data_IF_608916885215
#
_entry.id   IF_608916885215
#
_cell.length_a   1.000
_cell.length_b   1.000
_cell.length_c   1.000
_cell.angle_alpha   90.00
_cell.angle_beta   90.00
_cell.angle_gamma   90.00
#
_symmetry.space_group_name_H-M   'P 1'
#
loop_
_entity.id
_entity.type
_entity.pdbx_description
1 polymer ?
#
# COMPACT_ATOMS: atom_id res chain seq x y z
N UNK A 1 -41.67 39.98 -35.80
CA UNK A 1 -40.96 39.92 -34.98
C UNK A 1 -40.99 39.02 -34.83
N UNK A 2 -39.82 38.06 -34.98
CA UNK A 2 -39.53 36.69 -34.82
C UNK A 2 -38.52 36.66 -34.05
N UNK A 3 -39.25 36.35 -32.64
CA UNK A 3 -38.25 35.55 -31.58
C UNK A 3 -37.38 34.78 -31.97
N UNK A 4 -36.23 34.25 -32.19
CA UNK A 4 -35.65 32.98 -32.08
C UNK A 4 -34.88 32.80 -30.81
N UNK A 5 -36.07 31.40 -30.08
CA UNK A 5 -34.76 31.44 -28.90
C UNK A 5 -33.83 30.32 -29.70
N UNK A 6 -32.39 30.44 -28.63
CA UNK A 6 -31.54 29.78 -28.57
C UNK A 6 -31.47 28.78 -27.95
N UNK A 7 -31.76 27.20 -28.68
CA UNK A 7 -31.59 26.12 -27.78
C UNK A 7 -30.56 25.93 -27.34
N UNK A 8 -30.82 25.90 -26.29
CA UNK A 8 -29.08 25.52 -24.97
C UNK A 8 -28.99 24.04 -25.24
N UNK A 9 -28.26 23.59 -26.11
CA UNK A 9 -27.95 22.43 -26.29
C UNK A 9 -26.87 21.50 -24.82
N UNK A 10 -27.33 21.15 -23.80
CA UNK A 10 -26.93 20.58 -22.72
C UNK A 10 -25.91 19.18 -23.46
N UNK A 11 -24.86 19.85 -23.53
CA UNK A 11 -23.84 18.23 -23.51
C UNK A 11 -23.96 17.39 -22.66
N UNK A 12 -24.15 16.38 -22.41
CA UNK A 12 -23.92 15.53 -21.35
C UNK A 12 -22.63 15.22 -21.06
N UNK A 13 -21.84 15.63 -19.89
CA UNK A 13 -20.60 15.67 -19.34
C UNK A 13 -20.76 14.22 -19.36
N UNK A 14 -20.40 13.11 -20.27
CA UNK A 14 -19.95 11.84 -19.55
C UNK A 14 -18.88 11.87 -18.70
N UNK A 15 -19.53 11.33 -17.49
CA UNK A 15 -18.45 10.88 -16.62
C UNK A 15 -17.77 9.24 -16.70
N UNK A 16 -16.69 10.00 -17.21
CA UNK A 16 -16.14 8.59 -17.32
C UNK A 16 -15.56 8.26 -16.10
N UNK A 17 -16.40 7.60 -16.04
CA UNK A 17 -15.88 7.10 -14.35
C UNK A 17 -14.60 6.19 -14.89
N UNK A 18 -13.40 6.62 -14.55
CA UNK A 18 -11.89 5.58 -14.84
C UNK A 18 -11.99 4.45 -14.09
N UNK A 19 -11.85 3.23 -15.15
CA UNK A 19 -11.57 1.75 -14.14
C UNK A 19 -9.90 2.48 -13.48
N UNK A 20 -10.67 2.77 -12.04
CA UNK A 20 -9.01 3.42 -11.22
C UNK A 20 -8.67 2.41 -10.35
N UNK A 21 -7.22 2.57 -10.49
CA UNK A 21 -6.09 1.55 -9.83
C UNK A 21 -5.68 2.80 -8.86
N UNK A 22 -5.91 2.20 -7.61
CA UNK A 22 -5.46 3.38 -6.23
C UNK A 22 -4.22 2.76 -5.66
N UNK A 23 -3.28 3.41 -5.38
CA UNK A 23 -2.03 3.11 -4.47
C UNK A 23 -1.62 4.45 -3.79
N UNK A 24 -1.62 3.91 -1.89
CA UNK A 24 -1.89 5.05 -1.47
C UNK A 24 -0.64 4.73 -0.37
N UNK A 25 0.50 5.32 0.32
CA UNK A 25 1.31 5.28 1.45
C UNK A 25 1.82 6.62 1.94
N UNK A 26 1.55 6.03 3.73
CA UNK A 26 2.02 6.88 4.09
C UNK A 26 2.53 6.59 5.53
N UNK A 27 4.16 6.89 4.42
CA UNK A 27 5.33 6.65 5.08
C UNK A 27 5.82 6.24 6.81
N UNK A 28 6.40 5.18 7.20
CA UNK A 28 6.66 5.22 8.42
C UNK A 28 7.90 6.30 8.95
N UNK A 29 7.43 7.56 9.77
CA UNK A 29 9.02 8.07 10.11
C UNK A 29 9.85 7.18 10.97
N UNK A 30 10.91 7.83 10.76
CA UNK A 30 12.59 7.28 11.18
C UNK A 30 12.14 6.06 12.71
N UNK A 31 12.21 4.71 12.21
CA UNK A 31 11.91 4.28 13.44
C UNK A 31 13.23 3.79 14.55
N UNK A 32 13.57 4.09 15.41
CA UNK A 32 15.07 3.94 15.70
C UNK A 32 15.00 2.72 16.23
N UNK A 33 14.36 1.52 16.41
CA UNK A 33 14.36 0.15 16.53
C UNK A 33 14.62 -0.69 15.17
N UNK A 34 15.45 -1.66 15.46
CA UNK A 34 16.09 -2.30 14.11
C UNK A 34 14.97 -3.85 14.24
N UNK A 35 14.19 -4.03 14.58
CA UNK A 35 13.68 -5.24 15.04
C UNK A 35 11.51 -4.69 14.75
N UNK A 36 11.31 -5.29 13.77
CA UNK A 36 9.66 -4.97 13.37
C UNK A 36 9.38 -6.33 13.12
N UNK A 37 8.14 -6.71 14.40
CA UNK A 37 7.69 -7.76 14.82
C UNK A 37 5.97 -7.90 13.60
N UNK A 38 6.32 -9.19 12.64
CA UNK A 38 5.11 -8.97 11.78
C UNK A 38 4.15 -9.90 12.37
N UNK A 39 2.44 -9.42 12.02
CA UNK A 39 1.66 -10.75 12.39
C UNK A 39 1.43 -11.69 11.92
N UNK A 40 1.43 -12.90 11.86
CA UNK A 40 1.54 -14.16 10.86
C UNK A 40 -0.24 -13.57 10.44
N UNK A 41 -0.94 -13.53 9.06
CA UNK A 41 -2.14 -13.51 8.24
C UNK A 41 -2.23 -14.91 7.52
N UNK A 42 -2.48 -15.88 8.22
CA UNK A 42 -2.69 -17.38 7.78
C UNK A 42 -3.71 -17.47 6.47
N UNK A 43 -4.76 -16.48 5.93
CA UNK A 43 -5.47 -16.42 5.02
C UNK A 43 -5.08 -15.24 3.85
N UNK A 44 -3.40 -15.38 3.77
CA UNK A 44 -3.07 -14.93 3.13
C UNK A 44 -1.95 -15.04 2.44
N UNK A 45 -1.57 -15.41 1.17
CA UNK A 45 -0.74 -16.41 0.53
C UNK A 45 0.77 -16.08 1.36
N UNK A 46 1.67 -17.29 1.66
CA UNK A 46 2.86 -17.36 2.55
C UNK A 46 4.21 -16.59 1.84
N UNK A 47 3.70 -16.38 0.55
CA UNK A 47 4.92 -15.33 -0.59
C UNK A 47 4.46 -14.08 0.17
N UNK A 48 3.61 -13.81 0.40
CA UNK A 48 3.53 -12.37 0.60
C UNK A 48 4.30 -12.03 1.65
N UNK A 49 4.48 -12.94 2.95
CA UNK A 49 5.39 -13.02 4.02
C UNK A 49 6.40 -12.84 3.62
N UNK A 50 6.61 -14.26 2.92
CA UNK A 50 8.44 -14.10 2.53
C UNK A 50 8.97 -12.91 1.47
N UNK A 51 8.30 -12.16 0.79
CA UNK A 51 8.46 -11.15 -0.08
C UNK A 51 8.63 -9.41 1.37
N UNK A 52 7.84 -9.51 2.14
CA UNK A 52 7.71 -8.79 3.17
C UNK A 52 9.02 -9.03 4.29
N UNK A 53 9.36 -9.88 4.19
CA UNK A 53 10.49 -9.90 5.28
C UNK A 53 11.97 -9.56 4.01
N UNK A 54 11.65 -10.35 3.31
CA UNK A 54 13.12 -10.22 2.37
C UNK A 54 13.18 -8.68 2.26
N UNK A 55 12.32 -7.90 2.05
CA UNK A 55 12.52 -6.70 1.97
C UNK A 55 12.71 -5.94 3.03
N UNK A 56 12.24 -6.03 4.09
CA UNK A 56 12.24 -5.52 5.24
C UNK A 56 13.91 -5.94 5.70
N UNK A 57 14.26 -7.42 5.57
CA UNK A 57 15.53 -7.72 6.04
C UNK A 57 17.09 -7.10 4.75
N UNK A 58 16.55 -6.35 3.71
CA UNK A 58 17.52 -5.71 2.45
C UNK A 58 17.39 -4.23 2.91
N UNK A 59 16.51 -3.83 3.90
CA UNK A 59 16.58 -2.84 4.29
C UNK A 59 17.42 -2.88 6.24
N UNK A 60 18.11 -3.88 6.30
CA UNK A 60 18.19 -3.71 7.51
C UNK A 60 17.86 -3.99 8.97
N UNK A 61 15.97 -4.72 8.40
CA UNK A 61 15.60 -4.52 9.75
C UNK A 61 15.64 -6.19 10.38
N UNK A 62 15.76 -6.60 11.20
CA UNK A 62 15.57 -7.75 12.30
C UNK A 62 13.71 -8.11 11.77
N UNK A 63 13.50 -9.27 11.09
CA UNK A 63 11.88 -9.29 11.05
C UNK A 63 11.53 -10.71 12.79
N UNK A 64 11.14 -10.20 13.16
CA UNK A 64 10.44 -11.82 14.34
C UNK A 64 8.82 -11.89 13.87
N UNK A 65 8.78 -12.93 13.61
CA UNK A 65 6.67 -13.56 13.07
C UNK A 65 6.32 -13.52 14.22
N UNK A 66 5.40 -13.16 14.42
CA UNK A 66 4.35 -13.39 15.69
C UNK A 66 3.04 -14.06 14.92
N UNK A 67 2.32 -14.92 16.13
CA UNK A 67 1.46 -15.66 16.00
C UNK A 67 -0.15 -14.98 15.53
N UNK A 68 -0.93 -15.21 14.69
CA UNK A 68 -2.26 -14.23 14.68
C UNK A 68 -3.04 -13.86 15.92
N UNK A 69 -2.85 -14.20 16.76
CA UNK A 69 -3.71 -14.24 18.07
C UNK A 69 -2.50 -13.47 18.85
N UNK A 70 -1.52 -12.73 18.24
CA UNK A 70 -0.30 -11.36 18.76
C UNK A 70 -1.39 -10.00 18.97
N UNK A 71 -0.85 -9.37 19.99
CA UNK A 71 -1.15 -7.97 19.69
C UNK A 71 -0.29 -7.05 19.15
N UNK A 72 -0.63 -6.01 18.78
CA UNK A 72 0.14 -4.84 18.18
C UNK A 72 0.89 -4.21 18.51
N UNK A 73 0.39 -4.44 20.29
CA UNK A 73 0.94 -3.83 21.47
C UNK A 73 2.56 -5.10 21.77
N UNK A 74 2.30 -6.08 21.46
CA UNK A 74 3.70 -7.31 22.02
C UNK A 74 4.93 -7.07 21.70
N UNK A 75 4.91 -5.92 20.56
CA UNK A 75 6.43 -5.56 20.61
C UNK A 75 6.09 -3.89 19.82
N UNK A 76 7.59 -3.37 20.54
CA UNK A 76 7.35 -1.67 20.32
C UNK A 76 7.33 -1.31 18.75
N UNK A 77 7.57 -2.14 17.59
CA UNK A 77 7.25 -1.84 16.03
C UNK A 77 6.80 -3.19 15.97
N UNK A 78 5.36 -3.25 15.26
CA UNK A 78 4.20 -4.59 15.13
C UNK A 78 4.00 -3.74 13.67
N UNK A 79 3.57 -4.99 12.72
CA UNK A 79 3.07 -4.81 11.57
C UNK A 79 2.24 -5.75 11.39
N UNK A 80 1.27 -5.26 10.47
CA UNK A 80 -0.10 -6.74 9.95
C UNK A 80 -0.37 -6.12 8.65
N UNK A 81 -0.39 -7.20 7.43
CA UNK A 81 -0.75 -7.04 6.12
C UNK A 81 -1.78 -7.66 5.81
N UNK A 82 -2.59 -7.37 4.74
CA UNK A 82 -3.59 -8.39 4.21
C UNK A 82 -3.22 -8.48 2.18
N UNK A 83 -3.75 -9.20 1.68
CA UNK A 83 -3.45 -9.40 0.42
C UNK A 83 -4.60 -10.22 -0.29
N UNK A 84 -5.20 -9.71 -1.20
CA UNK A 84 -6.25 -10.64 -1.63
C UNK A 84 -5.77 -10.80 -3.31
N UNK A 85 -6.35 -12.15 -3.68
CA UNK A 85 -5.79 -12.66 -5.46
C UNK A 85 -7.57 -12.52 -5.48
N UNK A 86 -8.21 -11.81 -7.27
CA UNK A 86 -8.91 -12.50 -7.84
C UNK A 86 -8.70 -12.94 -9.18
N UNK A 87 -9.52 -13.77 -9.45
CA UNK A 87 -9.37 -13.93 -11.09
C UNK A 87 -10.22 -13.27 -12.15
N UNK A 88 -9.44 -12.72 -13.12
CA UNK A 88 -10.14 -12.20 -15.09
C UNK A 88 -9.29 -12.31 -15.63
N UNK A 89 -9.35 -13.59 -16.44
CA UNK A 89 -8.03 -13.49 -17.89
C UNK A 89 -7.19 -14.13 -17.00
N UNK A 90 -6.63 -13.67 -15.90
CA UNK A 90 -5.44 -14.07 -15.33
C UNK A 90 -5.76 -14.08 -13.85
N UNK A 91 -4.75 -14.74 -12.92
CA UNK A 91 -4.78 -14.50 -11.50
C UNK A 91 -4.52 -13.65 -10.77
N UNK A 92 -4.53 -12.26 -10.66
CA UNK A 92 -3.05 -11.52 -10.03
C UNK A 92 -4.24 -10.97 -8.66
N UNK A 93 -3.30 -10.27 -7.96
CA UNK A 93 -3.05 -9.71 -6.48
C UNK A 93 -4.08 -8.25 -6.85
N UNK A 94 -5.48 -8.12 -6.00
CA UNK A 94 -6.29 -7.06 -6.66
C UNK A 94 -6.25 -6.01 -5.78
N UNK A 95 -5.62 -6.90 -4.25
CA UNK A 95 -5.79 -5.89 -2.69
C UNK A 95 -4.04 -5.85 -2.11
N UNK A 96 -3.50 -5.06 -1.99
CA UNK A 96 -2.32 -5.42 -0.32
C UNK A 96 -2.76 -4.47 0.38
N UNK A 97 -2.70 -4.50 1.51
CA UNK A 97 -2.48 -3.58 2.64
C UNK A 97 -1.38 -4.04 3.73
N UNK A 98 -0.34 -2.83 3.89
CA UNK A 98 0.55 -2.92 5.15
C UNK A 98 0.01 -1.95 5.95
N UNK A 99 0.26 -2.48 7.52
CA UNK A 99 0.14 -1.32 8.54
C UNK A 99 0.68 -1.70 9.26
N UNK A 100 2.10 -0.11 10.23
CA UNK A 100 2.98 -0.38 10.84
C UNK A 100 2.41 0.17 12.38
N UNK A 101 2.68 -0.24 13.17
CA UNK A 101 2.35 0.56 14.52
C UNK A 101 3.63 0.59 15.25
N UNK A 102 3.72 1.68 16.02
CA UNK A 102 4.70 1.86 16.44
C UNK A 102 4.28 2.22 18.12
N UNK A 103 4.42 1.25 19.12
CA UNK A 103 4.04 1.96 20.81
C UNK A 103 2.62 1.35 20.73
N UNK A 104 1.93 0.51 19.37
CA UNK A 104 0.57 0.21 19.34
C UNK A 104 -0.60 1.60 19.13
N UNK A 105 0.21 2.42 18.08
CA UNK A 105 -0.21 3.59 17.44
C UNK A 105 -0.14 3.75 15.73
N UNK A 106 -0.93 3.21 15.01
CA UNK A 106 -0.86 3.58 13.67
C UNK A 106 -0.20 4.38 13.26
N UNK A 107 1.49 3.95 12.19
CA UNK A 107 2.07 4.94 12.26
C UNK A 107 2.38 5.26 10.84
N UNK A 108 2.24 4.13 10.20
CA UNK A 108 2.36 3.83 8.13
C UNK A 108 1.33 2.89 7.79
N UNK A 109 1.19 3.16 6.76
CA UNK A 109 -0.17 2.65 6.24
C UNK A 109 0.81 2.79 4.42
N UNK A 110 0.67 1.16 3.99
CA UNK A 110 0.70 0.98 2.57
C UNK A 110 -0.36 0.23 1.73
N UNK A 111 -0.98 0.59 1.15
CA UNK A 111 -2.32 0.03 0.24
C UNK A 111 -2.21 0.21 -1.08
N UNK A 112 -2.84 -0.95 -1.98
CA UNK A 112 -2.43 -0.73 -3.28
C UNK A 112 -4.16 -1.57 -3.56
N UNK A 113 -4.84 -0.98 -4.35
CA UNK A 113 -6.21 -0.95 -4.57
C UNK A 113 -6.80 -1.44 -5.92
N UNK A 114 -6.80 -2.02 -7.15
CA UNK A 114 -7.13 -2.64 -8.23
C UNK A 114 -8.85 -3.09 -8.14
N UNK A 115 -9.34 -3.01 -6.89
CA UNK A 115 -10.44 -3.54 -6.95
C UNK A 115 -11.96 -2.88 -8.17
N UNK A 116 -11.42 -1.96 -8.42
CA UNK A 116 -12.02 -1.24 -8.86
C UNK A 116 -11.40 -1.02 -10.46
N UNK A 117 -10.33 -1.90 -11.00
CA UNK A 117 -9.23 -1.42 -11.94
C UNK A 117 -10.34 -2.00 -13.07
N UNK A 118 -11.62 -2.57 -13.19
CA UNK A 118 -12.21 -2.58 -14.39
C UNK A 118 -11.24 -3.36 -15.89
N UNK A 119 -11.31 -3.08 -16.69
CA UNK A 119 -10.40 -3.12 -18.26
C UNK A 119 -9.28 -2.79 -18.08
N UNK A 120 -8.79 -2.17 -17.18
CA UNK A 120 -7.48 -1.41 -16.72
C UNK A 120 -6.46 -2.74 -16.78
N UNK A 121 -5.61 -3.12 -18.21
CA UNK A 121 -4.66 -4.41 -17.95
C UNK A 121 -3.55 -3.73 -17.31
N UNK A 122 -2.98 -2.72 -16.54
CA UNK A 122 -2.09 -2.38 -15.48
C UNK A 122 -2.56 -3.14 -13.96
N UNK A 123 -3.94 -4.01 -13.93
CA UNK A 123 -4.22 -4.63 -12.62
C UNK A 123 -3.53 -6.11 -12.99
N UNK A 124 -2.85 -6.52 -13.51
CA UNK A 124 -2.14 -7.41 -14.16
C UNK A 124 -0.59 -7.58 -13.63
N UNK A 125 -0.21 -7.32 -12.15
CA UNK A 125 1.30 -6.75 -12.31
C UNK A 125 1.82 -8.25 -11.45
N UNK A 126 2.81 -7.51 -11.09
CA UNK A 126 3.92 -8.92 -10.26
C UNK A 126 3.68 -8.38 -9.01
N UNK A 127 3.08 -9.61 -8.53
CA UNK A 127 2.56 -9.56 -7.01
C UNK A 127 3.87 -8.89 -5.74
N UNK A 128 4.95 -9.77 -6.26
CA UNK A 128 6.33 -9.88 -4.98
C UNK A 128 6.75 -7.99 -5.91
N UNK A 129 6.85 -7.90 -7.02
CA UNK A 129 7.46 -6.54 -6.98
C UNK A 129 6.53 -5.51 -6.55
N UNK A 130 5.54 -5.39 -6.56
CA UNK A 130 4.63 -4.38 -6.06
C UNK A 130 4.45 -4.31 -4.72
N UNK A 131 4.56 -5.74 -3.70
CA UNK A 131 5.07 -6.12 -2.26
C UNK A 131 6.08 -5.44 -2.05
N UNK A 132 7.55 -5.56 -2.76
CA UNK A 132 8.36 -4.32 -2.83
C UNK A 132 8.59 -3.01 -2.72
N UNK A 133 7.83 -2.88 -3.75
CA UNK A 133 7.64 -1.15 -3.89
C UNK A 133 6.44 -1.13 -2.78
N UNK A 134 5.98 -1.27 -2.33
CA UNK A 134 4.86 -0.48 -1.52
C UNK A 134 5.94 -0.75 0.19
N UNK A 135 6.57 -1.68 0.31
CA UNK A 135 7.15 -1.71 1.51
C UNK A 135 8.85 -1.05 1.70
N UNK A 136 9.22 -0.69 0.20
CA UNK A 136 9.93 0.33 0.64
C UNK A 136 9.90 1.68 0.18
N UNK A 137 8.43 2.08 0.00
CA UNK A 137 7.86 3.14 -0.13
C UNK A 137 7.41 3.70 1.35
N UNK A 138 6.88 2.30 2.35
CA UNK A 138 6.67 2.31 3.85
C UNK A 138 7.38 2.43 4.46
N UNK A 139 9.04 2.17 4.31
CA UNK A 139 9.61 2.13 5.16
C UNK A 139 11.14 3.16 4.51
N UNK A 140 10.73 4.48 4.04
CA UNK A 140 11.95 5.16 3.42
C UNK A 140 13.56 4.78 3.79
N UNK A 141 13.60 4.73 5.39
CA UNK A 141 14.51 4.56 5.14
C UNK A 141 15.01 3.35 5.74
N UNK A 142 16.83 2.87 6.25
CA UNK A 142 17.05 1.43 6.91
C UNK A 142 16.76 1.70 8.43
N UNK A 143 17.21 0.56 8.87
CA UNK A 143 17.30 0.18 9.92
C UNK A 143 18.20 1.15 10.56
N UNK A 144 17.48 1.80 11.66
CA UNK A 144 18.54 2.81 12.85
C UNK A 144 18.80 3.94 11.97
N UNK A 145 18.20 3.91 11.06
CA UNK A 145 18.37 5.47 9.89
C UNK A 145 17.37 6.47 11.03
N UNK A 146 18.21 7.57 11.36
CA UNK A 146 17.51 8.87 11.90
C UNK A 146 17.17 9.54 10.76
N UNK A 147 15.91 9.38 9.91
CA UNK A 147 15.80 10.36 8.83
C UNK A 147 15.69 11.59 9.64
N UNK A 148 16.55 12.50 8.63
CA UNK A 148 16.65 14.03 8.83
C UNK A 148 15.68 14.34 8.23
N UNK A 149 14.85 14.73 8.51
CA UNK A 149 13.43 15.62 7.60
C UNK A 149 13.72 16.37 6.77
N UNK A 150 14.01 15.97 5.84
CA UNK A 150 14.26 17.35 4.51
C UNK A 150 12.83 17.62 4.63
N UNK A 151 13.45 19.07 4.13
CA UNK A 151 11.60 19.99 4.44
C UNK A 151 11.60 20.22 3.14
N UNK A 152 10.49 20.41 2.63
CA UNK A 152 9.17 20.00 1.50
C UNK A 152 10.11 20.23 0.51
N UNK A 153 9.85 19.26 -0.92
CA UNK A 153 9.51 19.79 -1.70
C UNK A 153 8.67 19.60 -2.54
N UNK A 154 8.33 20.52 -3.00
CA UNK A 154 6.68 20.68 -3.36
C UNK A 154 7.18 20.53 -5.04
N UNK A 155 6.10 19.45 -5.34
CA UNK A 155 6.36 18.62 -6.66
C UNK A 155 5.19 19.74 -7.31
N UNK A 156 5.70 20.58 -8.48
CA UNK A 156 4.94 21.38 -9.34
C UNK A 156 5.25 20.72 -10.42
N UNK A 157 4.02 20.16 -10.89
CA UNK A 157 3.58 19.39 -12.31
C UNK A 157 4.41 19.19 -13.34
#
# INVERSE_FOLDING_TARGET
>A
MNSRLPTLACLPLALLAGCAIHQNVRPVEAVADTQVCVINNPEVRPSVMASYKKVLADKGYTVRELPQTAAITDCKVTSTYRANWRWDLAMYMHYAEFRVFVDGKEKGLAVYDATHGGANMNKFIDADKKIAELINQLFPGGAGTHAAVAPGTTVIQ
#
